data_IF_575152866805
#
_entry.id   IF_575152866805
#
_cell.length_a   1.000
_cell.length_b   1.000
_cell.length_c   1.000
_cell.angle_alpha   90.00
_cell.angle_beta   90.00
_cell.angle_gamma   90.00
#
_symmetry.space_group_name_H-M   'P 1'
#
loop_
_entity.id
_entity.type
_entity.pdbx_description
1 polymer ?
#
# COMPACT_ATOMS: atom_id res chain seq x y z
N UNK A 1 58.69 39.39 26.51
CA UNK A 1 58.05 38.07 25.70
C UNK A 1 56.57 37.88 26.04
N UNK A 2 55.99 38.19 25.17
CA UNK A 2 54.07 37.67 25.04
C UNK A 2 54.09 36.45 23.98
N UNK A 3 53.68 35.66 23.97
CA UNK A 3 53.13 34.98 23.72
C UNK A 3 51.81 34.40 23.48
N UNK A 4 51.05 35.26 22.41
CA UNK A 4 49.81 35.11 21.83
C UNK A 4 49.55 34.02 20.90
N UNK A 5 49.10 32.92 21.78
CA UNK A 5 48.25 31.85 20.82
C UNK A 5 46.96 32.01 19.96
N UNK A 6 46.88 32.24 18.83
CA UNK A 6 45.65 32.26 17.95
C UNK A 6 45.27 30.52 18.08
N UNK A 7 44.52 30.21 19.23
CA UNK A 7 43.73 28.65 18.84
C UNK A 7 42.37 28.87 17.32
N UNK A 8 42.49 28.21 16.20
CA UNK A 8 41.70 28.50 15.29
C UNK A 8 41.03 27.53 15.47
N UNK A 9 39.59 28.06 15.80
CA UNK A 9 38.44 27.26 16.08
C UNK A 9 38.10 26.34 14.60
N UNK A 10 38.42 25.43 14.02
CA UNK A 10 38.07 24.70 12.95
C UNK A 10 36.65 24.26 13.44
N UNK A 11 35.73 25.20 12.75
CA UNK A 11 34.15 25.12 12.31
C UNK A 11 34.32 23.56 11.59
N UNK A 12 33.97 22.55 12.14
CA UNK A 12 33.19 21.24 11.70
C UNK A 12 32.18 21.62 10.39
N UNK A 13 32.20 22.03 9.05
CA UNK A 13 31.27 22.60 8.79
C UNK A 13 30.54 21.22 8.08
N UNK A 14 30.12 20.87 8.73
CA UNK A 14 29.28 19.37 8.70
C UNK A 14 28.10 19.40 7.36
N UNK A 15 28.60 19.21 6.17
CA UNK A 15 28.15 19.30 4.64
C UNK A 15 27.11 18.07 4.76
N UNK A 16 26.24 18.49 5.40
CA UNK A 16 24.55 17.52 5.50
C UNK A 16 24.61 17.12 3.95
N UNK A 17 24.99 16.79 2.92
CA UNK A 17 25.28 15.57 2.33
C UNK A 17 23.83 15.47 1.98
N UNK A 18 22.81 16.13 0.59
CA UNK A 18 21.42 15.55 0.45
C UNK A 18 20.93 14.35 1.34
N UNK A 19 19.80 14.34 2.13
CA UNK A 19 19.79 12.87 2.74
C UNK A 19 19.27 11.95 1.61
N UNK A 20 19.90 10.67 1.98
CA UNK A 20 20.51 9.93 1.04
C UNK A 20 19.30 8.82 0.90
N UNK A 21 17.87 9.13 1.68
CA UNK A 21 16.75 8.03 1.27
C UNK A 21 15.61 9.51 1.02
N UNK A 22 15.28 8.87 -0.59
CA UNK A 22 14.41 9.44 -1.29
C UNK A 22 12.64 9.46 -0.55
N UNK A 23 12.28 8.57 0.06
CA UNK A 23 11.49 8.29 1.42
C UNK A 23 11.91 9.11 2.95
N UNK A 24 12.56 9.73 2.78
CA UNK A 24 12.76 10.80 4.52
C UNK A 24 12.45 10.50 5.44
N UNK A 25 13.03 9.36 5.58
CA UNK A 25 13.39 8.26 7.16
C UNK A 25 14.17 9.14 8.10
N UNK A 26 13.69 8.84 9.22
CA UNK A 26 14.06 10.01 10.08
C UNK A 26 13.55 9.01 11.37
N UNK A 27 15.01 8.53 12.30
CA UNK A 27 14.84 7.97 13.70
C UNK A 27 14.25 8.80 14.87
N UNK A 28 13.19 8.69 15.65
CA UNK A 28 12.79 9.55 16.63
C UNK A 28 13.01 8.56 17.83
N UNK A 29 13.77 9.87 18.69
CA UNK A 29 13.82 9.56 20.22
C UNK A 29 12.49 9.32 20.67
N UNK A 30 11.91 8.38 20.55
CA UNK A 30 9.89 8.30 21.11
C UNK A 30 10.35 6.64 21.91
N UNK A 31 10.19 6.81 23.13
CA UNK A 31 10.28 5.50 23.16
C UNK A 31 8.85 4.97 23.87
N UNK A 32 8.32 3.87 23.65
CA UNK A 32 7.43 3.30 24.00
C UNK A 32 7.53 1.43 24.38
N UNK A 33 6.75 0.76 25.19
CA UNK A 33 7.08 -0.76 25.94
C UNK A 33 6.57 -1.68 24.70
N UNK A 34 7.31 -2.46 24.01
CA UNK A 34 7.51 -3.42 23.12
C UNK A 34 7.83 -3.14 21.50
N UNK A 35 8.23 -1.54 21.23
CA UNK A 35 8.72 -0.56 20.62
C UNK A 35 10.06 -0.20 20.22
N UNK A 36 11.10 -1.20 19.66
CA UNK A 36 12.24 -0.74 19.96
C UNK A 36 12.62 0.48 19.07
N UNK A 37 12.16 0.65 17.78
CA UNK A 37 12.33 1.67 16.51
C UNK A 37 11.12 2.33 16.47
N UNK A 38 11.20 3.82 16.47
CA UNK A 38 10.07 4.54 16.08
C UNK A 38 10.62 5.46 14.96
N UNK A 39 9.88 5.31 13.58
CA UNK A 39 10.96 6.18 12.07
C UNK A 39 9.12 7.19 11.88
N UNK A 40 9.66 8.20 11.25
CA UNK A 40 9.42 9.35 11.10
C UNK A 40 9.99 9.44 9.13
N UNK A 41 8.38 8.89 8.36
CA UNK A 41 8.94 8.34 7.20
C UNK A 41 7.37 9.01 6.17
N UNK A 42 7.88 8.85 5.09
CA UNK A 42 6.77 9.54 4.11
C UNK A 42 6.00 8.19 3.50
N UNK A 43 6.63 7.48 3.76
CA UNK A 43 5.99 6.11 2.88
C UNK A 43 6.68 4.99 3.91
N UNK A 44 5.14 3.96 4.33
CA UNK A 44 5.78 2.53 4.96
C UNK A 44 5.65 1.22 4.27
N UNK A 45 5.75 1.18 3.11
CA UNK A 45 5.43 -0.12 2.51
C UNK A 45 4.84 -0.77 2.82
N UNK A 46 3.89 -0.46 4.29
CA UNK A 46 2.82 -1.46 4.51
C UNK A 46 1.06 -0.70 3.77
N UNK A 47 1.65 -0.05 2.58
CA UNK A 47 0.16 0.97 2.20
C UNK A 47 -0.06 2.09 2.98
N UNK A 48 0.53 2.63 3.68
CA UNK A 48 0.03 4.05 3.92
C UNK A 48 1.54 4.88 3.28
N UNK A 49 1.12 6.11 3.22
CA UNK A 49 2.02 7.43 2.61
C UNK A 49 1.59 8.69 3.70
N UNK A 50 2.79 9.19 3.76
CA UNK A 50 2.74 10.94 4.29
C UNK A 50 2.85 11.41 3.07
N UNK A 51 3.72 12.97 3.92
CA UNK A 51 4.44 13.77 3.16
C UNK A 51 5.80 13.73 3.88
N UNK A 52 6.48 15.01 2.81
CA UNK A 52 8.03 15.02 3.43
C UNK A 52 8.29 16.27 4.56
N UNK A 53 7.12 16.95 5.05
CA UNK A 53 6.87 17.49 6.11
C UNK A 53 7.39 16.95 7.16
N UNK A 54 8.82 17.63 7.94
CA UNK A 54 9.02 17.02 9.32
C UNK A 54 8.51 16.75 10.08
N UNK A 55 8.58 15.65 10.95
CA UNK A 55 7.44 15.39 12.19
C UNK A 55 8.02 16.49 13.67
N UNK A 56 7.11 17.04 14.21
CA UNK A 56 7.83 17.71 15.52
C UNK A 56 7.23 17.19 16.94
N UNK A 57 8.05 17.30 17.69
CA UNK A 57 7.07 16.76 19.10
C UNK A 57 6.76 18.28 19.93
N UNK A 58 5.63 17.77 20.59
CA UNK A 58 4.49 18.20 21.23
C UNK A 58 4.24 18.11 22.47
N UNK A 59 3.91 18.96 23.41
CA UNK A 59 3.08 18.58 25.05
C UNK A 59 2.00 18.65 24.69
N UNK A 60 0.97 17.92 24.97
CA UNK A 60 -0.76 18.06 24.97
C UNK A 60 -0.91 17.24 26.14
N UNK A 61 -1.81 17.89 26.81
CA UNK A 61 -2.49 17.10 28.23
C UNK A 61 -1.32 16.58 28.54
N UNK A 62 -0.15 17.41 29.13
CA UNK A 62 0.83 16.88 30.27
C UNK A 62 1.58 15.91 28.74
N UNK A 63 1.44 15.63 28.23
CA UNK A 63 1.99 14.14 27.17
C UNK A 63 2.93 14.79 25.91
N UNK A 64 4.09 13.85 25.90
CA UNK A 64 4.96 13.97 24.68
C UNK A 64 4.63 13.68 23.53
N UNK A 65 4.18 13.88 22.33
CA UNK A 65 3.33 13.42 21.46
C UNK A 65 3.82 14.03 19.99
N UNK A 66 3.96 13.14 19.25
CA UNK A 66 4.42 13.49 18.05
C UNK A 66 3.39 13.77 16.81
N UNK A 67 3.50 14.94 16.39
CA UNK A 67 3.02 15.30 15.31
C UNK A 67 3.30 15.29 14.12
N UNK A 68 3.01 14.69 12.96
CA UNK A 68 3.70 14.31 11.58
C UNK A 68 2.22 13.27 11.21
N UNK A 69 2.87 12.88 9.54
CA UNK A 69 1.89 12.57 8.60
C UNK A 69 1.66 10.85 8.86
N UNK A 70 2.64 10.53 8.83
CA UNK A 70 3.24 8.89 8.73
C UNK A 70 4.46 8.45 9.94
N UNK A 71 4.10 7.63 11.73
CA UNK A 71 4.74 6.99 12.12
C UNK A 71 4.84 5.48 11.79
N UNK A 72 6.32 4.76 11.48
CA UNK A 72 6.24 3.39 11.41
C UNK A 72 6.87 3.04 12.43
N UNK A 73 6.89 1.60 12.82
CA UNK A 73 7.01 1.26 14.48
C UNK A 73 7.94 -0.26 13.96
N UNK A 74 9.07 -0.65 14.46
CA UNK A 74 9.80 -1.53 14.82
C UNK A 74 8.89 -2.33 16.16
N UNK A 75 8.26 -3.33 16.34
CA UNK A 75 7.93 -4.46 17.33
C UNK A 75 9.22 -4.82 17.69
N UNK A 76 9.51 -4.80 19.26
CA UNK A 76 10.40 -6.05 19.59
C UNK A 76 10.30 -7.36 19.52
N UNK A 77 11.08 -7.91 18.69
CA UNK A 77 10.84 -9.36 17.98
C UNK A 77 10.77 -10.46 19.55
N UNK A 78 11.02 -10.09 20.63
CA UNK A 78 11.30 -10.90 21.57
C UNK A 78 9.51 -10.77 22.36
N UNK A 79 9.54 -9.81 22.02
CA UNK A 79 7.71 -9.57 22.31
C UNK A 79 6.27 -10.10 21.29
N UNK A 80 7.01 -10.00 20.00
CA UNK A 80 6.94 -10.52 18.96
C UNK A 80 7.39 -10.48 17.85
N UNK A 81 7.92 -11.76 16.65
CA UNK A 81 8.22 -12.23 15.72
C UNK A 81 7.23 -12.91 15.22
N UNK A 82 7.40 -12.63 13.58
CA UNK A 82 6.78 -14.15 12.55
C UNK A 82 5.79 -14.88 13.12
N UNK A 83 4.28 -13.90 14.08
CA UNK A 83 3.39 -14.30 14.91
C UNK A 83 2.28 -14.71 13.96
N UNK A 84 0.96 -15.07 13.89
CA UNK A 84 0.17 -15.26 13.57
C UNK A 84 -1.39 -15.65 14.16
N UNK A 85 -1.73 -14.33 14.66
CA UNK A 85 -2.61 -13.98 15.66
C UNK A 85 -3.08 -13.10 15.55
N UNK A 86 -4.78 -12.74 15.99
CA UNK A 86 -5.12 -11.01 16.54
C UNK A 86 -3.99 -10.62 17.51
N UNK A 87 -4.35 -9.13 17.10
CA UNK A 87 -3.47 -8.45 17.75
C UNK A 87 -4.05 -6.78 17.99
N UNK A 88 -4.16 -6.63 19.61
CA UNK A 88 -5.24 -5.04 19.48
C UNK A 88 -4.10 -4.21 19.41
N UNK A 89 -4.27 -2.96 18.45
CA UNK A 89 -3.55 -1.95 18.96
C UNK A 89 -4.29 -0.68 19.76
N UNK A 90 -3.94 -0.33 20.08
CA UNK A 90 -4.53 1.07 21.16
C UNK A 90 -3.46 1.93 20.81
N UNK A 91 -3.58 3.25 19.67
CA UNK A 91 -3.53 4.57 20.22
C UNK A 91 -3.82 5.69 21.20
N UNK A 92 -3.22 5.98 21.60
CA UNK A 92 -3.61 7.51 22.19
C UNK A 92 -3.13 8.99 21.11
N UNK A 93 -4.53 9.71 20.90
CA UNK A 93 -4.09 10.64 20.11
C UNK A 93 -4.71 11.63 20.54
N UNK A 94 -4.36 13.27 19.83
CA UNK A 94 -5.01 14.61 20.54
C UNK A 94 -6.06 15.24 19.27
N UNK A 95 -7.37 14.76 19.22
CA UNK A 95 -8.24 15.13 17.94
C UNK A 95 -8.47 16.32 17.96
N UNK A 96 -7.98 17.42 17.93
CA UNK A 96 -7.89 18.67 17.80
C UNK A 96 -7.15 19.12 17.25
N UNK A 97 -5.89 17.71 17.19
CA UNK A 97 -4.72 18.29 15.80
C UNK A 97 -4.46 17.16 15.37
N UNK A 98 -5.57 16.12 14.88
CA UNK A 98 -6.12 14.95 14.13
C UNK A 98 -6.83 15.17 13.13
N UNK A 99 -6.21 14.61 11.92
CA UNK A 99 -6.29 14.57 10.88
C UNK A 99 -7.64 12.44 10.87
N UNK A 100 -8.60 12.09 10.07
CA UNK A 100 -8.90 10.77 9.85
C UNK A 100 -7.12 10.26 9.02
N UNK A 101 -6.98 9.09 10.33
CA UNK A 101 -5.42 8.17 10.12
C UNK A 101 -6.58 6.59 10.23
N UNK A 102 -5.36 6.12 10.06
CA UNK A 102 -5.58 4.49 9.69
C UNK A 102 -4.59 3.96 10.20
N UNK A 103 -4.09 2.55 10.76
CA UNK A 103 -3.09 1.89 11.27
C UNK A 103 -3.09 1.01 10.35
N UNK A 104 -1.77 0.85 9.41
CA UNK A 104 -1.04 -0.71 8.82
C UNK A 104 -0.26 -1.63 9.24
N UNK A 105 -0.29 -2.93 9.17
CA UNK A 105 0.56 -3.50 9.77
C UNK A 105 0.77 -4.98 8.86
N UNK A 106 1.64 -5.52 9.00
CA UNK A 106 2.36 -6.34 8.59
C UNK A 106 1.68 -7.60 8.73
N UNK A 107 1.02 -8.38 7.99
CA UNK A 107 0.17 -9.69 8.23
C UNK A 107 0.57 -10.84 7.15
N UNK A 108 0.16 -11.80 7.79
CA UNK A 108 -0.08 -13.19 7.14
C UNK A 108 -1.52 -13.31 5.96
N UNK A 109 -0.43 -13.73 4.26
CA UNK A 109 -1.70 -13.81 3.45
C UNK A 109 -2.01 -12.76 2.98
N UNK A 110 -2.63 -12.91 1.86
CA UNK A 110 -3.56 -11.72 1.07
C UNK A 110 -2.23 -10.77 0.22
N UNK A 111 -1.99 -9.45 0.51
CA UNK A 111 -0.74 -8.56 -0.14
C UNK A 111 0.43 -8.65 0.71
N UNK A 112 0.41 -9.35 1.60
CA UNK A 112 1.04 -9.32 3.23
C UNK A 112 1.11 -7.89 3.96
N UNK A 113 0.12 -7.43 3.67
CA UNK A 113 0.25 -6.39 4.54
C UNK A 113 -1.37 -5.99 5.07
N UNK A 114 -2.02 -5.50 6.15
CA UNK A 114 -3.32 -4.65 6.30
C UNK A 114 -3.07 -3.60 6.53
N UNK A 115 -4.64 -2.94 6.30
CA UNK A 115 -4.78 -1.60 6.65
C UNK A 115 -6.11 -1.06 7.34
N UNK A 116 -6.41 -0.74 8.36
CA UNK A 116 -7.80 -0.95 8.95
C UNK A 116 -8.44 -0.01 8.52
N UNK A 117 -9.60 0.29 8.76
CA UNK A 117 -10.58 1.14 8.58
C UNK A 117 -10.25 2.54 8.97
N UNK A 118 -10.54 3.79 7.82
CA UNK A 118 -10.28 5.10 8.66
C UNK A 118 -10.68 5.34 9.56
N UNK A 119 -9.96 5.92 10.55
CA UNK A 119 -10.85 6.06 12.20
C UNK A 119 -10.96 7.45 12.25
N UNK A 120 -11.94 8.50 12.56
CA UNK A 120 -12.14 9.47 12.27
C UNK A 120 -11.92 9.82 14.07
N UNK A 121 -11.26 11.26 14.01
CA UNK A 121 -11.31 11.75 15.31
C UNK A 121 -12.67 11.77 16.17
N UNK A 122 -12.61 11.47 17.39
CA UNK A 122 -13.93 12.06 18.20
C UNK A 122 -13.49 13.66 18.87
N UNK A 123 -13.99 14.49 18.53
CA UNK A 123 -13.67 15.70 19.42
C UNK A 123 -14.26 15.83 20.76
N UNK A 124 -13.59 16.44 21.90
CA UNK A 124 -14.56 16.99 23.18
C UNK A 124 -12.59 16.68 23.86
N UNK A 125 -13.04 15.70 24.50
CA UNK A 125 -11.75 15.42 25.68
C UNK A 125 -9.70 15.83 24.89
N UNK A 126 -9.25 16.29 25.20
CA UNK A 126 -7.64 16.76 24.47
C UNK A 126 -7.13 15.72 24.33
N UNK A 127 -7.25 14.23 25.15
CA UNK A 127 -6.83 12.99 24.59
C UNK A 127 -7.71 11.99 24.38
N UNK A 128 -7.90 11.31 23.15
CA UNK A 128 -8.49 9.91 22.98
C UNK A 128 -7.68 8.92 22.79
N UNK A 129 -8.63 7.65 22.77
CA UNK A 129 -8.07 6.46 22.18
C UNK A 129 -8.71 5.44 20.91
N UNK A 130 -8.06 5.07 20.51
CA UNK A 130 -8.56 4.32 19.68
C UNK A 130 -7.81 3.14 19.25
N UNK A 131 -8.81 1.65 19.24
CA UNK A 131 -8.52 0.49 19.44
C UNK A 131 -8.79 -0.28 18.28
N UNK A 132 -7.45 -0.86 17.20
CA UNK A 132 -7.56 -1.72 16.12
C UNK A 132 -7.70 -2.85 16.48
N UNK A 133 -8.07 -3.83 16.09
CA UNK A 133 -7.68 -5.38 16.24
C UNK A 133 -7.16 -5.66 14.36
N UNK A 134 -5.74 -6.03 14.89
CA UNK A 134 -5.24 -6.39 13.34
C UNK A 134 -5.53 -7.57 13.45
N UNK A 135 -5.88 -8.19 12.07
CA UNK A 135 -6.61 -9.50 11.74
C UNK A 135 -4.86 -9.82 11.40
N UNK A 136 -5.07 -11.30 11.90
CA UNK A 136 -3.47 -11.89 11.27
C UNK A 136 -2.34 -11.74 11.30
N UNK A 137 -1.65 -10.61 12.66
CA UNK A 137 -0.46 -10.08 12.63
C UNK A 137 0.44 -10.90 12.23
N UNK A 138 1.83 -10.41 11.56
CA UNK A 138 2.93 -11.11 11.18
C UNK A 138 3.97 -10.59 11.98
N UNK A 139 4.43 -9.48 12.42
CA UNK A 139 5.29 -8.52 12.68
C UNK A 139 6.94 -9.07 12.45
N UNK A 140 6.63 -9.74 11.04
CA UNK A 140 8.02 -10.04 10.55
C UNK A 140 9.11 -8.74 10.07
N UNK A 141 8.59 -7.44 10.70
CA UNK A 141 9.72 -6.72 9.30
C UNK A 141 9.33 -6.42 8.20
N UNK A 142 8.12 -6.66 7.19
CA UNK A 142 7.60 -6.49 6.19
C UNK A 142 7.62 -4.81 5.55
N UNK A 143 7.89 -3.85 6.41
CA UNK A 143 7.22 -2.27 6.07
C UNK A 143 8.78 -1.71 5.94
N UNK A 144 9.04 -0.71 5.72
CA UNK A 144 10.08 0.26 5.37
C UNK A 144 11.19 -0.12 6.87
N UNK A 145 12.36 -0.12 6.61
CA UNK A 145 13.51 -0.54 7.17
C UNK A 145 13.03 -1.14 8.16
N UNK A 146 12.73 -2.48 8.16
CA UNK A 146 12.26 -3.77 8.92
C UNK A 146 10.92 -3.21 9.72
N UNK A 147 10.03 -2.11 9.82
CA UNK A 147 9.08 -1.85 10.69
C UNK A 147 8.02 -2.45 10.27
N UNK A 148 7.01 -3.09 11.57
CA UNK A 148 6.05 -3.95 11.58
C UNK A 148 4.30 -3.19 10.96
N UNK A 149 4.48 -2.08 12.07
CA UNK A 149 3.39 -1.52 12.03
C UNK A 149 3.63 0.05 11.39
N UNK A 150 2.75 0.86 10.98
CA UNK A 150 2.72 2.35 11.04
C UNK A 150 0.97 2.88 11.22
N UNK A 151 1.48 4.33 11.64
CA UNK A 151 0.40 4.74 11.89
C UNK A 151 -0.15 6.13 10.78
N UNK A 152 -1.13 6.41 10.23
CA UNK A 152 -0.80 7.58 9.10
C UNK A 152 -1.55 8.16 9.29
N UNK A 153 -2.07 9.73 9.10
CA UNK A 153 -3.18 10.61 8.52
C UNK A 153 -2.67 11.57 7.47
N UNK A 154 -3.29 11.41 6.56
CA UNK A 154 -3.98 12.87 5.54
C UNK A 154 -3.72 14.48 6.00
N UNK A 155 -2.60 14.84 6.35
CA UNK A 155 -2.50 15.98 7.02
C UNK A 155 -2.56 15.97 8.50
N UNK A 156 -1.98 15.42 8.74
CA UNK A 156 -1.21 14.95 10.53
C UNK A 156 -2.03 14.56 11.48
N UNK A 157 -1.41 13.41 12.58
CA UNK A 157 -2.21 12.92 13.32
C UNK A 157 -1.00 13.79 14.63
N UNK A 158 -1.48 14.06 15.40
CA UNK A 158 -0.92 14.06 16.79
C UNK A 158 -0.72 12.98 17.90
N UNK A 159 0.62 12.26 17.94
CA UNK A 159 0.14 10.66 18.13
C UNK A 159 0.94 10.68 19.55
N UNK A 160 0.15 10.59 20.54
CA UNK A 160 0.77 10.74 22.33
C UNK A 160 1.21 9.17 22.68
N UNK A 161 0.67 8.25 22.38
CA UNK A 161 0.82 7.13 22.74
C UNK A 161 0.38 5.56 21.59
N UNK A 162 1.04 4.34 21.86
CA UNK A 162 0.73 3.18 21.21
C UNK A 162 1.22 2.19 22.40
N UNK A 163 0.20 1.27 22.71
CA UNK A 163 0.33 0.15 23.07
C UNK A 163 -0.34 -0.96 22.44
N UNK A 164 0.60 -2.11 22.51
CA UNK A 164 0.01 -3.13 21.32
C UNK A 164 -0.49 -4.63 22.80
N UNK A 165 -1.12 -5.14 22.48
CA UNK A 165 -1.46 -6.48 23.30
C UNK A 165 -2.02 -7.27 22.31
N UNK A 166 -1.21 -8.75 22.40
CA UNK A 166 -0.93 -9.97 21.66
C UNK A 166 -2.48 -10.60 22.21
N UNK A 167 -3.19 -11.69 21.16
CA UNK A 167 -4.24 -12.70 22.34
C UNK A 167 -2.98 -14.16 22.08
N UNK A 168 -1.95 -13.63 21.96
CA UNK A 168 -1.15 -15.60 22.30
C UNK A 168 -2.02 -16.76 21.69
N UNK A 169 -2.77 -16.23 20.91
CA UNK A 169 -3.53 -17.55 19.80
C UNK A 169 -2.05 -17.99 18.65
N UNK A 170 -1.23 -17.58 18.49
CA UNK A 170 0.12 -18.15 17.27
C UNK A 170 -0.04 -19.73 17.98
N UNK A 171 -0.35 -20.34 16.96
CA UNK A 171 0.07 -22.18 16.87
C UNK A 171 1.68 -22.36 17.13
N UNK A 172 1.70 -23.32 17.78
CA UNK A 172 3.08 -24.04 17.88
C UNK A 172 3.58 -24.25 16.32
N UNK A 173 5.12 -24.39 16.18
CA UNK A 173 5.21 -24.29 14.32
C UNK A 173 5.30 -26.06 14.51
N UNK A 174 5.30 -26.38 13.27
CA UNK A 174 4.97 -27.95 13.34
C UNK A 174 6.30 -28.48 13.05
N UNK A 175 6.81 -29.65 12.97
CA UNK A 175 7.95 -30.25 12.62
C UNK A 175 8.81 -29.54 11.20
N UNK A 176 9.93 -29.48 11.22
CA UNK A 176 9.96 -28.72 10.13
C UNK A 176 10.75 -29.96 9.15
N UNK A 177 10.53 -29.77 7.53
CA UNK A 177 11.06 -31.07 6.45
C UNK A 177 11.87 -29.61 5.69
N UNK A 178 12.41 -30.27 4.51
CA UNK A 178 13.15 -29.44 3.55
C UNK A 178 12.40 -29.02 2.16
N UNK A 179 12.22 -27.97 1.86
CA UNK A 179 11.84 -28.17 0.28
C UNK A 179 13.21 -27.48 -0.70
N UNK A 180 13.12 -28.12 -1.76
CA UNK A 180 14.07 -27.93 -2.55
C UNK A 180 13.35 -27.44 -4.03
N UNK A 181 13.74 -26.47 -4.90
CA UNK A 181 12.78 -25.93 -5.83
C UNK A 181 13.29 -25.30 -6.61
N UNK A 182 13.54 -26.38 -7.84
CA UNK A 182 14.26 -25.71 -9.45
C UNK A 182 13.28 -25.31 -10.42
N UNK A 183 13.47 -24.38 -10.75
CA UNK A 183 12.96 -23.44 -12.29
C UNK A 183 13.64 -23.41 -13.33
N UNK A 184 13.43 -24.41 -14.53
CA UNK A 184 14.19 -24.56 -15.73
C UNK A 184 12.99 -23.76 -16.43
N UNK A 185 13.55 -23.50 -17.56
CA UNK A 185 13.14 -23.07 -18.88
C UNK A 185 12.67 -24.89 -19.70
N UNK A 186 11.03 -24.23 -20.05
CA UNK A 186 10.76 -26.31 -20.38
C UNK A 186 11.04 -26.14 -21.63
N UNK A 187 11.39 -25.68 -22.37
CA UNK A 187 12.53 -25.99 -23.65
C UNK A 187 13.95 -26.22 -23.85
N UNK A 188 14.55 -25.89 -23.08
CA UNK A 188 15.70 -25.69 -23.19
C UNK A 188 16.28 -27.03 -21.72
N UNK A 189 15.70 -26.50 -20.72
CA UNK A 189 15.65 -27.41 -19.23
C UNK A 189 17.08 -26.48 -18.43
N UNK A 190 17.62 -25.55 -18.88
CA UNK A 190 18.33 -24.39 -18.24
C UNK A 190 17.86 -23.90 -17.04
N UNK A 191 17.99 -23.65 -16.10
CA UNK A 191 17.83 -23.34 -14.60
C UNK A 191 17.58 -21.84 -15.18
N UNK A 192 16.75 -21.19 -14.74
CA UNK A 192 16.06 -19.61 -14.76
C UNK A 192 15.83 -19.61 -13.56
N UNK A 193 16.35 -17.69 -13.70
CA UNK A 193 15.96 -16.51 -12.38
C UNK A 193 14.39 -16.59 -12.47
N UNK A 194 13.66 -16.46 -11.69
CA UNK A 194 12.39 -16.13 -11.37
C UNK A 194 11.95 -15.81 -10.13
N UNK A 195 10.75 -15.01 -9.80
CA UNK A 195 9.64 -14.57 -8.89
C UNK A 195 8.98 -15.81 -8.50
N UNK A 196 9.09 -16.31 -7.26
CA UNK A 196 8.80 -17.37 -6.30
C UNK A 196 7.90 -17.21 -5.39
N UNK A 197 6.54 -17.61 -5.11
CA UNK A 197 5.57 -17.77 -4.29
C UNK A 197 5.82 -19.26 -3.47
N UNK A 198 6.09 -19.21 -2.61
CA UNK A 198 5.35 -20.71 -1.55
C UNK A 198 4.65 -20.31 -0.02
N UNK A 199 3.21 -21.03 -0.40
CA UNK A 199 2.30 -20.71 0.56
C UNK A 199 1.88 -21.65 1.24
N UNK A 200 1.57 -21.92 2.45
CA UNK A 200 1.01 -23.11 3.13
C UNK A 200 -0.66 -22.68 3.11
N UNK A 201 -1.22 -23.61 3.49
CA UNK A 201 -2.41 -24.06 3.66
C UNK A 201 -3.49 -22.78 4.47
N UNK A 202 -2.73 -22.35 4.79
CA UNK A 202 -3.36 -20.77 5.03
C UNK A 202 -3.49 -19.56 4.69
N UNK A 203 -2.45 -19.78 3.79
CA UNK A 203 -1.88 -18.85 2.78
C UNK A 203 -0.35 -18.14 2.95
N UNK A 204 -0.08 -18.54 4.22
CA UNK A 204 1.14 -17.72 4.92
C UNK A 204 2.58 -17.97 3.90
N UNK A 205 3.20 -17.13 3.97
CA UNK A 205 4.62 -16.97 3.10
C UNK A 205 5.76 -17.33 4.45
N UNK A 206 5.91 -18.29 4.35
CA UNK A 206 7.72 -18.67 4.75
C UNK A 206 8.22 -17.93 4.69
N UNK A 207 8.80 -17.32 5.75
CA UNK A 207 10.33 -16.51 5.78
C UNK A 207 11.01 -17.06 4.57
N UNK A 208 11.70 -16.16 3.38
CA UNK A 208 12.63 -16.40 2.98
C UNK A 208 14.09 -16.91 3.10
N UNK A 209 14.82 -17.98 2.98
CA UNK A 209 16.14 -18.31 3.49
C UNK A 209 17.14 -17.41 2.28
N UNK A 210 18.44 -17.81 3.36
CA UNK A 210 19.18 -16.49 2.57
C UNK A 210 19.84 -16.54 0.84
N UNK A 211 19.45 -18.01 0.29
CA UNK A 211 18.98 -18.54 -0.99
C UNK A 211 18.50 -17.81 -1.79
N UNK A 212 17.28 -16.66 -1.22
CA UNK A 212 16.36 -16.10 -1.85
C UNK A 212 16.90 -14.48 -2.17
N UNK A 213 17.48 -14.32 -3.50
CA UNK A 213 18.27 -12.79 -3.74
C UNK A 213 17.52 -11.73 -3.03
N UNK A 214 18.09 -11.18 -2.24
CA UNK A 214 18.33 -9.79 -1.63
C UNK A 214 18.28 -8.56 -2.96
N UNK A 215 16.95 -8.12 -2.54
CA UNK A 215 16.38 -6.84 -3.38
C UNK A 215 16.47 -5.94 -2.76
N UNK A 216 17.05 -4.46 -3.22
CA UNK A 216 17.25 -3.22 -2.68
C UNK A 216 16.22 -2.80 -3.03
N UNK A 217 15.56 -1.67 -2.36
CA UNK A 217 14.47 -1.02 -2.74
C UNK A 217 14.70 0.13 -1.96
N UNK A 218 15.44 1.32 -2.80
CA UNK A 218 15.65 2.55 -2.38
C UNK A 218 16.84 2.33 -1.03
N UNK A 219 17.24 2.73 0.75
CA UNK A 219 17.73 2.28 1.52
C UNK A 219 17.06 1.07 2.41
N UNK A 220 15.97 0.01 1.93
CA UNK A 220 15.73 -0.83 2.40
C UNK A 220 16.37 -2.33 1.63
N UNK A 221 16.39 -3.41 2.50
CA UNK A 221 16.91 -4.51 1.71
C UNK A 221 15.94 -5.89 2.31
N UNK A 222 15.23 -6.13 1.15
CA UNK A 222 14.41 -7.20 1.75
C UNK A 222 14.32 -8.65 0.66
N UNK A 223 13.71 -9.56 0.70
CA UNK A 223 13.62 -10.76 -0.14
C UNK A 223 12.33 -11.09 0.06
N UNK A 224 11.31 -10.94 0.53
CA UNK A 224 10.32 -10.80 0.24
C UNK A 224 8.71 -9.01 0.06
N UNK A 225 8.52 -9.73 -0.83
CA UNK A 225 7.76 -8.27 -1.84
C UNK A 225 6.84 -9.14 -1.66
N UNK A 226 5.38 -7.73 -2.10
CA UNK A 226 4.35 -7.99 -2.57
C UNK A 226 4.41 -8.20 -3.72
N UNK A 227 3.11 -8.83 -4.84
CA UNK A 227 2.93 -8.18 -6.02
C UNK A 227 2.08 -7.60 -6.51
N UNK A 228 2.12 -6.25 -7.26
CA UNK A 228 0.99 -5.46 -7.83
C UNK A 228 -0.06 -6.54 -8.19
N UNK A 229 -1.31 -5.79 -7.68
CA UNK A 229 -2.68 -6.12 -8.29
C UNK A 229 -2.13 -6.66 -9.91
N UNK A 230 -2.12 -5.21 -10.44
CA UNK A 230 -2.00 -5.54 -11.65
C UNK A 230 -1.11 -6.33 -12.97
N UNK A 231 0.06 -7.38 -12.04
CA UNK A 231 0.62 -8.10 -12.53
C UNK A 231 -0.16 -9.55 -12.38
N UNK A 232 0.14 -10.28 -12.98
CA UNK A 232 -0.81 -11.61 -13.34
C UNK A 232 0.08 -12.63 -12.25
N UNK A 233 -0.71 -13.20 -11.14
CA UNK A 233 -0.45 -14.06 -10.60
C UNK A 233 -1.49 -14.70 -9.87
N UNK A 234 -1.50 -16.10 -10.25
CA UNK A 234 -2.18 -17.16 -10.25
C UNK A 234 -2.74 -18.06 -8.49
N UNK A 235 -2.18 -16.90 -7.81
CA UNK A 235 -2.80 -17.08 -6.39
C UNK A 235 -3.59 -15.84 -5.99
N UNK A 236 -4.37 -16.35 -4.86
CA UNK A 236 -4.85 -15.05 -3.80
C UNK A 236 -3.93 -14.60 -2.96
N UNK A 237 -2.74 -15.05 -2.50
CA UNK A 237 -1.60 -14.79 -1.68
C UNK A 237 -0.96 -14.06 -2.88
N UNK A 238 0.00 -13.04 -2.48
CA UNK A 238 0.55 -12.06 -3.28
C UNK A 238 2.08 -11.26 -2.79
N UNK A 239 2.69 -12.79 -1.73
CA UNK A 239 3.79 -12.14 -1.54
C UNK A 239 4.70 -13.16 -1.95
N UNK A 240 6.06 -12.58 -2.63
CA UNK A 240 6.78 -13.33 -3.64
C UNK A 240 8.50 -13.02 -2.83
N UNK A 241 9.02 -13.97 -3.15
CA UNK A 241 10.77 -13.46 -3.71
C UNK A 241 11.12 -14.03 -4.81
N UNK A 242 12.51 -13.57 -4.91
CA UNK A 242 13.35 -14.00 -6.28
C UNK A 242 14.03 -14.97 -5.52
N UNK A 243 14.68 -15.81 -6.36
CA UNK A 243 15.49 -17.13 -6.73
C UNK A 243 16.21 -17.00 -8.13
N UNK A 244 17.26 -17.05 -8.26
CA UNK A 244 18.49 -18.07 -9.52
C UNK A 244 18.31 -19.39 -9.93
N UNK A 245 17.22 -19.71 -10.18
CA UNK A 245 17.08 -21.33 -11.22
C UNK A 245 16.78 -22.15 -9.62
N UNK A 246 17.11 -22.28 -8.45
CA UNK A 246 17.49 -23.22 -7.60
C UNK A 246 16.95 -22.42 -6.19
N UNK A 247 16.42 -22.88 -5.31
CA UNK A 247 16.11 -22.36 -3.91
C UNK A 247 15.83 -23.59 -3.00
N UNK A 248 16.00 -24.01 -1.32
CA UNK A 248 15.87 -24.64 -0.77
C UNK A 248 15.93 -24.01 0.31
N UNK A 249 14.58 -24.32 1.02
CA UNK A 249 14.93 -23.58 2.67
C UNK A 249 14.06 -24.92 3.51
N UNK A 250 14.34 -25.06 4.51
CA UNK A 250 13.25 -25.62 5.87
C UNK A 250 12.07 -24.89 6.30
N UNK A 251 11.06 -24.96 6.06
CA UNK A 251 9.63 -25.59 6.31
C UNK A 251 8.67 -25.91 7.14
N UNK A 252 7.96 -25.30 8.41
CA UNK A 252 6.88 -26.56 8.33
C UNK A 252 6.25 -27.81 8.09
N UNK A 253 6.64 -28.63 8.36
CA UNK A 253 5.43 -29.83 7.83
C UNK A 253 4.02 -29.70 7.32
N UNK A 254 3.52 -29.48 6.11
CA UNK A 254 2.38 -29.51 5.48
C UNK A 254 2.39 -29.27 3.53
N UNK A 255 1.35 -29.05 3.41
CA UNK A 255 1.12 -28.97 1.86
C UNK A 255 1.28 -27.32 1.83
N UNK A 256 1.98 -27.21 0.58
CA UNK A 256 2.27 -25.99 0.18
C UNK A 256 2.08 -25.23 -1.79
N UNK A 257 1.22 -24.79 -1.51
CA UNK A 257 1.33 -24.06 -3.13
C UNK A 257 2.79 -23.44 -3.74
N UNK A 258 3.10 -23.55 -4.60
CA UNK A 258 3.80 -23.12 -5.21
C UNK A 258 3.93 -22.34 -6.61
N UNK A 259 3.99 -21.36 -7.11
CA UNK A 259 3.55 -20.23 -7.80
C UNK A 259 5.09 -19.80 -8.12
N UNK A 260 5.73 -19.80 -9.72
CA UNK A 260 6.66 -19.38 -10.12
C UNK A 260 6.56 -18.50 -11.28
N UNK A 261 7.41 -17.57 -11.43
CA UNK A 261 6.97 -16.66 -13.25
C UNK A 261 8.76 -16.50 -13.55
N UNK A 262 9.09 -16.32 -14.47
CA UNK A 262 10.16 -15.77 -15.45
C UNK A 262 10.04 -13.92 -15.82
N UNK A 263 8.68 -14.02 -16.07
CA UNK A 263 8.17 -12.70 -16.41
C UNK A 263 6.92 -12.86 -17.66
N UNK A 264 6.62 -11.83 -17.82
CA UNK A 264 5.75 -11.67 -19.00
C UNK A 264 5.58 -12.61 -20.31
N UNK A 265 6.73 -12.78 -20.38
CA UNK A 265 7.63 -13.51 -21.55
C UNK A 265 7.38 -15.21 -21.33
N UNK A 266 7.17 -15.43 -19.82
CA UNK A 266 6.88 -17.43 -19.63
C UNK A 266 5.50 -17.01 -19.39
N UNK A 267 5.16 -18.46 -19.18
CA UNK A 267 3.73 -18.57 -18.59
C UNK A 267 3.88 -18.89 -17.24
N UNK A 268 3.04 -18.84 -15.98
CA UNK A 268 3.49 -18.99 -15.12
C UNK A 268 2.73 -20.28 -14.74
N UNK A 269 3.68 -20.41 -13.89
CA UNK A 269 4.23 -22.28 -13.11
C UNK A 269 3.03 -22.01 -11.85
N UNK A 270 1.80 -22.99 -11.68
CA UNK A 270 1.02 -23.22 -10.41
C UNK A 270 1.40 -24.47 -10.07
N UNK A 271 1.69 -25.01 -8.87
CA UNK A 271 1.46 -26.36 -8.35
C UNK A 271 1.85 -26.91 -7.03
N UNK A 272 1.51 -27.30 -6.40
CA UNK A 272 2.04 -28.27 -5.18
C UNK A 272 3.12 -28.97 -5.02
N UNK A 273 3.12 -28.75 -3.35
CA UNK A 273 4.87 -29.52 -2.53
C UNK A 273 3.68 -30.08 -1.51
N UNK A 274 3.93 -31.67 -0.94
CA UNK A 274 3.81 -32.12 0.47
C UNK A 274 4.95 -31.89 1.27
N UNK A 275 5.24 -31.02 2.08
CA UNK A 275 6.53 -31.48 2.85
C UNK A 275 6.50 -31.93 4.38
N UNK A 276 7.30 -32.91 4.33
CA UNK A 276 7.17 -33.98 5.82
C UNK A 276 8.31 -33.59 6.48
N UNK A 277 8.12 -34.19 8.04
CA UNK A 277 8.86 -33.55 8.81
C UNK A 277 10.72 -34.24 8.64
N UNK A 278 11.72 -33.89 8.68
CA UNK A 278 12.67 -34.32 8.20
C UNK A 278 12.99 -34.59 7.00
N UNK A 279 12.03 -34.52 6.11
CA UNK A 279 12.15 -34.96 4.61
C UNK A 279 12.32 -34.29 3.72
N UNK A 280 13.30 -34.38 2.61
CA UNK A 280 13.18 -33.11 1.40
C UNK A 280 12.03 -33.68 0.28
N UNK A 281 11.60 -32.78 0.12
CA UNK A 281 10.14 -32.29 -0.80
C UNK A 281 11.05 -31.69 -2.33
N UNK A 282 10.84 -32.37 -3.10
CA UNK A 282 11.33 -31.83 -4.46
C UNK A 282 10.31 -31.03 -5.38
N UNK A 283 10.67 -29.71 -6.04
CA UNK A 283 9.68 -29.30 -7.01
C UNK A 283 10.38 -28.77 -8.24
N UNK A 284 10.28 -29.50 -9.29
CA UNK A 284 10.73 -28.34 -10.54
C UNK A 284 9.29 -27.93 -11.29
N UNK A 285 10.20 -26.52 -11.64
CA UNK A 285 8.88 -25.20 -12.24
C UNK A 285 9.62 -25.78 -13.17
N UNK A 286 8.92 -26.36 -14.62
CA UNK A 286 8.75 -26.18 -15.85
C UNK A 286 8.05 -24.44 -16.26
N UNK A 287 8.92 -23.82 -16.49
CA UNK A 287 8.27 -22.55 -17.10
C UNK A 287 8.66 -22.65 -18.56
N UNK A 288 7.53 -22.47 -19.43
CA UNK A 288 6.84 -22.69 -20.91
C UNK A 288 7.07 -21.04 -21.57
N UNK A 289 8.04 -20.83 -22.32
CA UNK A 289 7.75 -19.39 -22.95
C UNK A 289 6.47 -19.29 -24.03
N UNK A 290 5.71 -18.41 -23.76
CA UNK A 290 4.75 -17.85 -24.57
C UNK A 290 5.47 -17.51 -25.80
N UNK A 291 5.12 -18.43 -26.59
CA UNK A 291 5.12 -18.38 -27.92
C UNK A 291 4.07 -17.10 -28.45
N UNK A 292 4.47 -16.02 -29.23
CA UNK A 292 3.79 -15.00 -29.18
C UNK A 292 2.73 -15.66 -30.52
N UNK A 293 2.04 -14.89 -30.99
CA UNK A 293 0.97 -15.10 -31.26
C UNK A 293 1.74 -14.54 -32.85
N UNK A 294 2.32 -15.84 -34.13
CA UNK A 294 2.86 -15.71 -35.02
C UNK A 294 1.91 -15.29 -35.80
N UNK A 295 1.22 -13.46 -35.87
CA UNK A 295 0.74 -12.96 -36.67
C UNK A 295 1.08 -13.70 -37.89
N UNK A 296 -0.33 -14.42 -38.76
CA UNK A 296 0.27 -15.27 -40.05
C UNK A 296 0.95 -14.08 -40.92
N UNK A 297 1.91 -14.52 -41.04
CA UNK A 297 2.34 -13.35 -42.08
C UNK A 297 2.59 -14.56 -43.60
N UNK A 298 1.77 -15.24 -43.88
CA UNK A 298 0.79 -15.67 -45.06
C UNK A 298 0.16 -14.82 -45.62
N UNK A 299 -0.55 -14.13 -45.08
CA UNK A 299 -1.52 -12.62 -45.28
C UNK A 299 -0.53 -11.74 -45.71
N UNK A 300 -0.57 -11.24 -47.39
CA UNK A 300 -0.02 -9.92 -47.32
C UNK A 300 -0.85 -8.83 -47.02
N UNK A 301 -0.54 -8.53 -45.97
CA UNK A 301 -1.32 -7.02 -45.24
C UNK A 301 -1.16 -6.26 -46.87
N UNK A 302 -2.02 -5.76 -47.47
CA UNK A 302 -2.19 -4.85 -48.00
C UNK A 302 -3.05 -3.47 -46.96
N UNK A 303 -1.48 -2.66 -46.65
CA UNK A 303 -1.47 -1.20 -46.20
C UNK A 303 -2.24 -0.35 -47.01
N UNK A 304 -3.84 -0.58 -47.40
CA UNK A 304 -4.65 0.55 -47.64
C UNK A 304 -4.92 1.59 -46.81
N UNK A 305 -3.83 1.73 -47.24
CA UNK A 305 -3.74 3.59 -46.39
C UNK A 305 -5.07 4.61 -46.74
N UNK A 306 -6.11 4.58 -46.46
CA UNK A 306 -7.56 5.24 -45.70
C UNK A 306 -6.77 6.47 -45.20
N UNK A 307 -5.95 7.26 -45.71
CA UNK A 307 -5.97 8.98 -45.65
C UNK A 307 -7.33 9.61 -45.76
N UNK A 308 -8.00 9.38 -44.69
CA UNK A 308 -9.27 10.43 -44.68
C UNK A 308 -9.09 11.72 -44.67
N UNK A 309 -8.65 12.18 -45.99
CA UNK A 309 -9.02 14.13 -46.28
C UNK A 309 -10.57 13.97 -46.12
N UNK A 310 -10.73 14.56 -44.65
CA UNK A 310 -12.51 15.43 -44.81
C UNK A 310 -11.88 16.94 -43.62
N UNK A 311 -10.95 17.44 -44.78
CA UNK A 311 -11.80 18.92 -44.77
C UNK A 311 -10.80 19.51 -46.37
N UNK A 312 -12.03 19.76 -47.10
CA UNK A 312 -11.88 20.85 -48.05
C UNK A 312 -13.30 20.93 -48.79
N UNK A 313 -14.01 21.69 -48.07
CA UNK A 313 -15.04 22.69 -49.33
C UNK A 313 -15.35 22.75 -50.59
N UNK A 314 -16.62 22.05 -50.92
CA UNK A 314 -17.56 23.45 -52.07
C UNK A 314 -16.53 23.22 -53.17
N UNK A 315 -16.88 22.75 -53.99
CA UNK A 315 -16.81 23.87 -55.60
C UNK A 315 -17.43 22.61 -56.63
N UNK A 316 -18.67 23.14 -57.26
CA UNK A 316 -18.98 23.09 -58.72
C UNK A 316 -18.12 21.81 -59.50
N UNK A 317 -19.01 20.76 -59.89
CA UNK A 317 -19.57 20.56 -61.79
C UNK A 317 -18.38 20.90 -62.66
N UNK A 318 -17.74 20.17 -62.96
CA UNK A 318 -17.35 19.69 -64.68
C UNK A 318 -17.08 19.06 -65.05
N UNK A 319 -18.09 18.25 -66.01
CA UNK A 319 -18.38 17.41 -66.87
C UNK A 319 -17.28 16.95 -67.80
N UNK A 320 -16.51 16.21 -68.44
CA UNK A 320 -15.95 15.30 -69.73
C UNK A 320 -15.41 14.17 -69.88
N UNK A 321 -15.66 13.71 -70.45
CA UNK A 321 -15.67 12.50 -71.27
C UNK A 321 -14.26 12.15 -71.72
N UNK A 322 -13.53 10.80 -71.69
CA UNK A 322 -12.81 10.51 -72.76
C UNK A 322 -12.43 9.15 -72.46
N UNK A 323 -12.50 8.48 -73.43
CA UNK A 323 -12.29 6.81 -73.62
C UNK A 323 -10.39 6.69 -73.13
N UNK A 324 -10.37 5.22 -72.89
CA UNK A 324 -9.01 4.82 -73.57
C UNK A 324 -8.44 3.23 -73.01
N UNK A 325 -8.98 2.46 -73.42
CA UNK A 325 -8.21 1.23 -73.19
C UNK A 325 -7.05 0.30 -72.46
N UNK A 326 -7.28 -0.78 -72.21
CA UNK A 326 -6.24 -1.71 -71.12
C UNK A 326 -5.45 -1.91 -72.56
N UNK A 327 -3.77 -2.38 -72.36
CA UNK A 327 -3.79 -3.54 -72.03
C UNK A 327 -2.30 -3.90 -70.72
N UNK A 328 -2.33 -5.18 -70.39
CA UNK A 328 -1.71 -5.87 -69.82
C UNK A 328 0.53 -5.58 -69.01
N UNK A 329 0.10 -5.79 -67.98
CA UNK A 329 0.76 -6.92 -67.56
C UNK A 329 2.23 -6.76 -67.41
N UNK A 330 2.86 -6.40 -65.86
CA UNK A 330 4.39 -6.80 -65.59
C UNK A 330 4.38 -6.68 -64.03
N UNK A 331 4.28 -7.39 -63.77
CA UNK A 331 4.60 -7.83 -62.13
C UNK A 331 6.45 -7.81 -62.07
N UNK A 332 6.65 -6.34 -61.26
CA UNK A 332 8.21 -6.22 -60.74
C UNK A 332 7.76 -6.89 -59.14
N UNK A 333 8.93 -7.71 -58.82
CA UNK A 333 9.17 -7.92 -57.73
C UNK A 333 10.01 -7.14 -57.23
N UNK A 334 9.45 -6.03 -56.30
CA UNK A 334 10.04 -5.42 -55.22
C UNK A 334 10.30 -5.63 -53.77
N UNK A 335 11.61 -5.80 -53.49
CA UNK A 335 12.41 -6.11 -52.39
C UNK A 335 12.22 -4.43 -51.14
N UNK A 336 11.03 -4.59 -50.33
CA UNK A 336 11.35 -4.29 -49.21
C UNK A 336 12.30 -4.03 -48.54
N UNK A 337 13.34 -3.11 -48.54
CA UNK A 337 14.54 -2.85 -47.58
C UNK A 337 13.88 -2.29 -46.76
N UNK A 338 13.20 -2.83 -45.06
CA UNK A 338 13.45 -2.21 -44.22
C UNK A 338 13.65 -1.13 -43.53
N UNK A 339 13.92 0.09 -43.41
CA UNK A 339 13.89 1.25 -43.37
C UNK A 339 14.19 1.79 -42.00
N UNK A 340 14.88 1.61 -41.33
CA UNK A 340 15.15 2.12 -39.64
C UNK A 340 15.08 3.39 -39.32
N UNK A 341 13.65 3.18 -38.50
CA UNK A 341 13.25 4.18 -37.82
C UNK A 341 13.78 4.77 -36.54
N UNK A 342 14.74 5.74 -37.33
CA UNK A 342 15.83 6.71 -36.29
C UNK A 342 14.47 7.34 -35.43
N UNK A 343 15.14 7.46 -34.14
CA UNK A 343 14.55 8.02 -33.76
C UNK A 343 15.15 9.33 -33.17
N UNK A 344 14.19 10.67 -33.62
CA UNK A 344 14.75 12.25 -33.23
C UNK A 344 14.75 12.42 -32.00
N UNK A 345 15.68 12.78 -31.49
CA UNK A 345 16.42 13.27 -30.38
C UNK A 345 15.81 14.58 -30.68
N UNK A 346 14.96 15.62 -29.96
CA UNK A 346 14.70 16.99 -30.13
C UNK A 346 15.88 17.10 -28.60
N UNK A 347 16.80 17.50 -29.82
CA UNK A 347 18.10 18.83 -28.99
C UNK A 347 17.50 19.90 -29.40
N UNK A 348 17.38 20.87 -28.44
CA UNK A 348 17.26 22.48 -28.68
C UNK A 348 19.00 22.89 -28.26
N UNK A 349 19.44 23.14 -29.03
CA UNK A 349 20.69 24.40 -28.72
C UNK A 349 20.56 25.31 -29.39
N UNK A 350 20.61 26.49 -28.73
CA UNK A 350 20.85 27.77 -29.70
C UNK A 350 21.76 28.97 -28.74
N UNK A 351 22.55 28.57 -29.05
CA UNK A 351 23.85 29.29 -28.14
C UNK A 351 24.18 30.92 -28.99
N UNK A 352 23.91 31.85 -28.50
CA UNK A 352 24.90 33.23 -28.70
C UNK A 352 24.89 34.25 -27.70
N UNK A 353 26.33 34.18 -27.59
CA UNK A 353 27.01 35.66 -27.13
C UNK A 353 26.08 36.95 -26.89
N UNK A 354 26.29 37.65 -26.23
CA UNK A 354 26.19 39.36 -26.80
C UNK A 354 26.24 39.64 -24.72
N UNK A 355 27.30 40.20 -24.67
CA UNK A 355 27.73 41.18 -23.45
C UNK A 355 26.77 42.70 -22.95
N UNK A 356 26.50 43.69 -22.23
CA UNK A 356 26.23 44.64 -22.00
C UNK A 356 25.14 45.33 -21.65
N UNK A 357 24.63 46.38 -20.31
CA UNK A 357 24.07 47.16 -20.40
C UNK A 357 22.38 47.20 -20.36
N UNK A 358 22.45 47.78 -18.65
CA UNK A 358 21.39 49.02 -18.44
C UNK A 358 19.88 48.72 -18.27
N UNK A 359 19.12 48.62 -17.62
CA UNK A 359 17.56 49.39 -17.61
C UNK A 359 16.74 48.91 -17.50
N UNK A 360 16.39 48.79 -16.14
CA UNK A 360 14.84 49.16 -15.69
C UNK A 360 13.47 49.10 -16.93
N UNK A 361 12.76 48.07 -16.80
CA UNK A 361 11.13 48.29 -17.23
C UNK A 361 10.29 47.59 -15.56
N UNK A 362 9.41 48.27 -15.86
CA UNK A 362 8.44 47.59 -14.48
C UNK A 362 7.19 47.37 -15.02
N UNK A 363 6.63 45.60 -15.34
CA UNK A 363 5.04 45.60 -15.87
C UNK A 363 4.25 44.82 -14.72
N UNK A 364 3.80 45.07 -13.83
CA UNK A 364 2.97 44.37 -13.03
C UNK A 364 1.68 43.69 -13.76
N UNK A 365 1.53 42.48 -13.77
CA UNK A 365 0.09 42.21 -14.08
C UNK A 365 -0.17 41.20 -13.10
N UNK A 366 -1.21 41.74 -11.94
CA UNK A 366 -2.22 41.25 -11.37
C UNK A 366 -3.26 40.37 -12.15
N UNK A 367 -3.00 39.35 -11.54
CA UNK A 367 -4.34 38.65 -12.20
C UNK A 367 -5.11 38.14 -11.07
N UNK A 368 -6.05 38.90 -10.82
CA UNK A 368 -7.31 38.69 -9.56
C UNK A 368 -8.39 37.49 -10.39
N UNK A 369 -8.69 36.45 -9.27
CA UNK A 369 -9.52 35.62 -9.50
C UNK A 369 -10.73 36.02 -8.62
N UNK A 370 -12.16 36.62 -9.12
CA UNK A 370 -13.18 36.50 -8.94
C UNK A 370 -13.86 35.26 -8.90
N UNK A 371 -14.23 34.77 -7.68
CA UNK A 371 -15.29 33.58 -7.53
C UNK A 371 -16.53 33.98 -6.57
N UNK A 372 -17.29 33.96 -7.67
CA UNK A 372 -19.18 33.50 -7.64
C UNK A 372 -19.74 32.90 -6.80
N UNK A 373 -19.97 32.81 -5.95
CA UNK A 373 -20.89 31.39 -4.96
C UNK A 373 -22.14 31.91 -5.48
N UNK A 374 -22.49 31.03 -5.25
CA UNK A 374 -24.23 30.79 -5.75
C UNK A 374 -24.53 30.04 -4.62
N UNK A 375 -25.60 30.84 -3.75
CA UNK A 375 -26.23 30.30 -2.59
C UNK A 375 -27.88 30.34 -3.20
N UNK A 376 -28.24 29.04 -2.84
CA UNK A 376 -29.54 28.44 -3.26
C UNK A 376 -29.83 28.64 -1.54
N UNK A 377 -30.44 29.39 -1.36
CA UNK A 377 -31.97 29.46 -0.68
C UNK A 377 -33.22 28.35 0.09
N UNK A 378 -33.26 27.26 0.74
CA UNK A 378 -34.41 26.93 0.98
C UNK A 378 -35.01 27.06 2.18
N UNK A 379 -36.34 27.61 1.65
CA UNK A 379 -36.99 28.14 3.27
C UNK A 379 -38.12 26.98 3.50
N UNK A 380 -37.94 26.48 4.81
CA UNK A 380 -38.63 25.72 5.63
C UNK A 380 -39.60 26.84 6.16
N UNK A 381 -40.64 25.97 5.85
CA UNK A 381 -42.53 26.75 6.60
C UNK A 381 -42.30 26.59 7.84
N UNK A 382 -42.36 27.32 9.06
CA UNK A 382 -43.01 26.73 10.65
C UNK A 382 -44.76 26.03 10.71
N UNK A 383 -44.87 25.76 10.80
CA UNK A 383 -46.62 25.52 11.54
C UNK A 383 -46.49 25.15 13.39
N UNK A 384 -46.94 26.12 13.83
CA UNK A 384 -47.13 25.66 15.05
C UNK A 384 -48.37 25.08 14.98
N UNK A 385 -49.17 24.65 16.41
CA UNK A 385 -50.11 25.34 16.91
C UNK A 385 -49.77 25.25 18.69
N UNK A 386 -50.06 26.38 19.31
CA UNK A 386 -50.58 26.56 20.60
C UNK A 386 -51.28 25.46 21.66
N UNK A 387 -51.24 25.55 22.54
CA UNK A 387 -51.84 25.84 23.94
C UNK A 387 -51.35 24.58 25.03
N UNK A 388 -50.86 25.13 26.01
CA UNK A 388 -51.27 24.85 27.35
C UNK A 388 -50.26 26.04 28.93
N UNK A 389 -50.88 26.43 30.04
CA UNK A 389 -50.32 26.83 30.56
C UNK A 389 -50.05 26.21 31.85
N UNK A 390 -49.50 26.13 32.64
CA UNK A 390 -49.67 26.46 34.07
C UNK A 390 -48.54 26.64 34.97
N UNK A 391 -48.90 26.60 36.34
CA UNK A 391 -48.08 27.79 37.13
C UNK A 391 -46.79 26.97 38.09
N UNK A 392 -45.78 28.11 38.23
CA UNK A 392 -44.69 28.22 39.46
C UNK A 392 -45.39 27.54 40.59
N UNK A 393 -44.13 26.82 41.16
CA UNK A 393 -43.80 27.14 42.88
C UNK A 393 -42.64 26.25 43.36
N UNK A 394 -41.67 27.19 43.93
CA UNK A 394 -40.82 27.00 44.31
C UNK A 394 -41.15 26.30 45.64
N UNK A 395 -39.59 25.29 46.40
CA UNK A 395 -38.99 25.87 47.36
C UNK A 395 -38.23 24.79 48.14
N UNK A 396 -37.22 24.64 48.63
CA UNK A 396 -36.34 24.12 49.78
C UNK A 396 -36.29 22.84 50.21
N UNK A 397 -35.31 22.10 50.57
CA UNK A 397 -34.45 21.70 51.50
C UNK A 397 -35.03 20.96 52.83
N UNK A 398 -33.72 19.90 52.79
CA UNK A 398 -33.21 19.49 53.74
C UNK A 398 -33.70 17.80 54.15
N UNK A 399 -33.35 16.87 55.10
CA UNK A 399 -32.03 16.20 55.96
C UNK A 399 -32.30 14.90 55.95
N UNK A 400 -31.07 14.05 55.82
CA UNK A 400 -31.19 12.77 57.20
C UNK A 400 -31.20 11.67 56.59
N UNK A 401 -30.90 10.57 56.47
CA UNK A 401 -30.44 9.53 57.57
C UNK A 401 -31.54 8.19 57.26
N UNK A 402 -31.04 6.74 57.71
CA UNK A 402 -29.75 6.01 57.40
C UNK A 402 -30.04 4.65 57.60
N UNK A 403 -29.41 4.13 57.15
CA UNK A 403 -29.20 2.21 57.53
C UNK A 403 -30.19 1.85 57.44
N UNK A 404 -30.24 0.06 56.97
CA UNK A 404 -29.35 -0.55 57.33
C UNK A 404 -30.03 -2.33 56.85
N UNK A 405 -29.05 -3.22 56.50
CA UNK A 405 -29.13 -4.68 56.28
C UNK A 405 -29.88 -5.03 55.14
N UNK A 406 -28.90 -5.90 54.46
CA UNK A 406 -28.51 -7.25 54.39
C UNK A 406 -29.76 -8.46 54.67
N UNK A 407 -29.55 -9.06 53.60
CA UNK A 407 -30.38 -10.71 53.72
C UNK A 407 -29.76 -11.41 52.93
N UNK A 408 -28.71 -12.46 52.84
CA UNK A 408 -28.45 -13.79 51.88
C UNK A 408 -29.54 -14.25 51.71
N UNK A 409 -29.85 -14.97 50.93
CA UNK A 409 -28.73 -16.07 50.73
C UNK A 409 -29.61 -17.06 49.05
N UNK A 410 -29.28 -18.15 49.01
CA UNK A 410 -29.79 -19.59 48.19
C UNK A 410 -30.72 -19.81 47.52
N UNK A 411 -31.27 -20.52 46.52
CA UNK A 411 -30.10 -21.80 46.23
C UNK A 411 -30.86 -21.99 45.00
N UNK A 412 -30.01 -22.71 43.87
CA UNK A 412 -30.31 -24.36 43.01
C UNK A 412 -31.61 -23.96 41.81
N UNK A 413 -31.63 -24.61 40.74
CA UNK A 413 -31.34 -25.43 40.02
C UNK A 413 -32.54 -25.93 39.18
N UNK A 414 -32.29 -26.22 38.14
CA UNK A 414 -33.37 -27.11 37.03
C UNK A 414 -33.76 -26.48 35.98
N UNK A 415 -33.73 -26.33 34.93
CA UNK A 415 -33.89 -27.22 33.29
C UNK A 415 -33.20 -26.86 32.62
N UNK A 416 -33.22 -28.23 31.12
CA UNK A 416 -32.38 -28.40 30.06
C UNK A 416 -33.33 -27.80 29.12
N UNK A 417 -32.50 -27.95 28.07
CA UNK A 417 -32.65 -28.13 26.81
C UNK A 417 -33.50 -27.09 25.61
N UNK A 418 -33.05 -26.51 24.51
CA UNK A 418 -33.80 -25.72 23.27
C UNK A 418 -32.64 -24.75 22.52
N UNK A 419 -32.45 -25.41 21.72
CA UNK A 419 -31.49 -25.23 20.22
C UNK A 419 -32.80 -24.13 19.58
N UNK A 420 -32.28 -22.89 19.03
CA UNK A 420 -32.69 -22.74 18.17
C UNK A 420 -31.62 -21.68 17.21
N UNK A 421 -31.75 -21.75 16.32
CA UNK A 421 -30.43 -20.86 15.38
C UNK A 421 -31.85 -19.92 14.79
N UNK A 422 -31.31 -19.26 14.65
CA UNK A 422 -32.42 -17.96 13.73
C UNK A 422 -31.15 -17.48 12.98
N UNK A 423 -31.84 -17.89 11.62
CA UNK A 423 -30.91 -17.64 9.94
C UNK A 423 -31.98 -16.32 9.75
N UNK A 424 -31.51 -14.99 9.54
CA UNK A 424 -32.27 -13.77 9.13
C UNK A 424 -31.31 -14.36 7.36
N UNK A 425 -32.48 -14.40 6.57
CA UNK A 425 -32.45 -14.72 5.20
C UNK A 425 -32.58 -13.09 4.42
N UNK A 426 -31.52 -12.81 3.98
CA UNK A 426 -32.01 -11.20 3.25
C UNK A 426 -32.23 -11.96 1.99
N UNK A 427 -33.53 -11.28 1.17
CA UNK A 427 -34.13 -11.58 0.14
C UNK A 427 -33.43 -9.84 -0.40
N UNK A 428 -32.53 -10.23 -1.93
CA UNK A 428 -32.55 -9.23 -2.63
C UNK A 428 -33.15 -9.39 -3.62
N UNK A 429 -34.20 -8.41 -4.34
CA UNK A 429 -34.85 -8.66 -5.91
C UNK A 429 -34.45 -7.70 -6.13
N UNK A 430 -34.04 -7.80 -7.87
CA UNK A 430 -33.55 -7.42 -8.49
C UNK A 430 -34.77 -7.24 -10.03
N UNK A 431 -35.30 -5.90 -9.61
CA UNK A 431 -36.73 -5.95 -11.59
C UNK A 431 -36.03 -4.93 -12.25
N UNK A 432 -35.76 -5.87 -13.23
CA UNK A 432 -35.16 -5.03 -14.84
C UNK A 432 -36.27 -4.59 -15.42
N UNK A 433 -36.66 -3.32 -15.94
CA UNK A 433 -37.83 -3.25 -16.51
C UNK A 433 -37.24 -2.64 -17.89
N UNK A 434 -37.73 -3.76 -18.74
CA UNK A 434 -37.40 -3.68 -20.52
C UNK A 434 -37.21 -2.38 -21.01
#
# INVERSE_FOLDING_TARGET
MALAALVSAGQAVTLRAHGTEARRVVSLTWKRDHITRVLDANRSELGLNGSKAPAQMMTIGGQACLFGDLFAFDVDDRYAFDVDEPVDVTVTYAPDRTQPFAIAWDKNGGDGYGISKEISPEPGAALRKATVRLERARFAGLGILNTDLAVGARGGIALCDISIVRSAATKAAAPRGRVQIEVKDADTGELVAARLGLYDATGRTPLPSDQALLIHRYADETRLLWVAPRLLWPSAERQAFYVNGTYETQVPAGSYEVVATKGPEYRVFKGAVDVKAGQLARVACANKRRTPPCGDRSQPRTCTSAISSRWATSSRRITANRRGARPDGICVTGTCLHRDRKIRERRSAATRFITTCRSRFIFRRRISFRITRSSKRRTCRAACPATRTWRRSSTAAAVCRSMLRSVSSTSSKCCRAGASASTIGIRISISGSR
#
